data_IF_903084908469
#
_entry.id   IF_903084908469
#
_cell.length_a   1.000
_cell.length_b   1.000
_cell.length_c   1.000
_cell.angle_alpha   90.00
_cell.angle_beta   90.00
_cell.angle_gamma   90.00
#
_symmetry.space_group_name_H-M   'P 1'
#
loop_
_entity.id
_entity.type
_entity.pdbx_description
1 polymer ?
#
# COMPACT_ATOMS: atom_id res chain seq x y z
N UNK A 1 27.50 18.00 -38.85
CA UNK A 1 25.80 18.75 -37.92
C UNK A 1 25.57 17.70 -37.62
N UNK A 2 25.11 16.56 -38.88
CA UNK A 2 23.81 15.48 -38.69
C UNK A 2 23.96 14.79 -37.64
N UNK A 3 25.13 13.98 -37.14
CA UNK A 3 25.66 13.03 -36.42
C UNK A 3 25.09 13.40 -34.83
N UNK A 4 25.14 15.08 -33.88
CA UNK A 4 24.37 15.23 -33.15
C UNK A 4 23.04 15.63 -33.26
N UNK A 5 21.82 15.42 -33.81
CA UNK A 5 21.15 15.55 -34.06
C UNK A 5 20.19 14.43 -33.39
N UNK A 6 20.91 13.57 -34.50
CA UNK A 6 20.47 11.88 -34.67
C UNK A 6 20.85 11.51 -33.49
N UNK A 7 21.78 11.86 -32.20
CA UNK A 7 22.20 11.90 -31.09
C UNK A 7 21.25 12.02 -29.71
N UNK A 8 20.98 13.47 -30.16
CA UNK A 8 19.47 14.05 -29.18
C UNK A 8 18.64 13.37 -29.63
N UNK A 9 17.98 12.66 -31.07
CA UNK A 9 16.86 12.27 -30.77
C UNK A 9 16.85 10.89 -30.46
N UNK A 10 17.91 9.69 -30.57
CA UNK A 10 18.26 8.54 -29.58
C UNK A 10 18.25 8.79 -27.88
N UNK A 11 18.93 9.83 -27.71
CA UNK A 11 19.03 10.08 -26.21
C UNK A 11 17.57 10.41 -25.84
N UNK A 12 16.87 11.59 -26.00
CA UNK A 12 15.53 12.00 -26.17
C UNK A 12 14.63 10.06 -26.17
N UNK A 13 14.50 9.66 -26.65
CA UNK A 13 13.92 8.12 -27.63
C UNK A 13 13.97 7.27 -26.13
N UNK A 14 15.42 7.26 -25.89
CA UNK A 14 15.57 6.32 -24.71
C UNK A 14 14.87 7.10 -23.33
N UNK A 15 15.10 8.19 -23.45
CA UNK A 15 14.56 8.97 -22.02
C UNK A 15 12.77 8.50 -21.87
N UNK A 16 12.39 8.33 -22.94
CA UNK A 16 10.66 8.12 -22.87
C UNK A 16 10.38 6.79 -22.64
N UNK A 17 11.60 6.04 -23.11
CA UNK A 17 11.20 4.74 -23.21
C UNK A 17 11.45 4.20 -22.22
N UNK A 18 12.50 4.84 -21.33
CA UNK A 18 12.45 4.53 -19.88
C UNK A 18 11.72 5.00 -18.61
N UNK A 19 10.78 6.46 -19.08
CA UNK A 19 10.02 6.53 -18.80
C UNK A 19 8.79 6.09 -18.75
N UNK A 20 8.07 5.74 -19.14
CA UNK A 20 7.10 4.84 -19.86
C UNK A 20 6.97 2.88 -19.19
N UNK A 21 8.33 2.88 -18.73
CA UNK A 21 8.40 1.48 -18.43
C UNK A 21 8.48 1.92 -16.59
N UNK A 22 9.23 2.86 -16.17
CA UNK A 22 8.90 3.15 -14.69
C UNK A 22 7.74 3.41 -14.54
N UNK A 23 7.04 4.17 -15.03
CA UNK A 23 5.58 4.83 -14.87
C UNK A 23 4.60 3.43 -14.89
N UNK A 24 4.65 2.53 -15.57
CA UNK A 24 4.32 1.38 -15.75
C UNK A 24 4.45 0.00 -14.54
N UNK A 25 5.61 0.67 -14.30
CA UNK A 25 5.67 -0.85 -13.35
C UNK A 25 5.40 0.20 -11.57
N UNK A 26 5.52 1.36 -12.15
CA UNK A 26 5.24 2.30 -10.58
C UNK A 26 3.49 2.36 -10.47
N UNK A 27 3.08 2.10 -11.34
CA UNK A 27 1.23 1.78 -11.38
C UNK A 27 1.00 0.66 -10.75
N UNK A 28 1.67 -0.47 -11.57
CA UNK A 28 1.61 -1.59 -10.95
C UNK A 28 1.59 -2.31 -9.78
N UNK A 29 2.91 -1.55 -9.55
CA UNK A 29 3.00 -1.49 -7.71
C UNK A 29 1.93 -1.04 -6.43
N UNK A 30 1.26 0.40 -7.23
CA UNK A 30 0.34 1.08 -6.64
C UNK A 30 -0.63 0.09 -6.39
N UNK A 31 -1.14 -0.59 -7.63
CA UNK A 31 -2.47 -1.52 -7.85
C UNK A 31 -2.36 -2.56 -6.92
N UNK A 32 -0.82 -3.18 -6.90
CA UNK A 32 -0.60 -4.56 -5.80
C UNK A 32 -1.10 -3.89 -4.48
N UNK A 33 -0.11 -2.54 -4.25
CA UNK A 33 -0.74 -2.29 -2.75
C UNK A 33 -1.97 -1.99 -2.42
N UNK A 34 -2.93 -1.55 -3.14
CA UNK A 34 -4.31 -1.20 -2.90
C UNK A 34 -4.77 -2.41 -2.74
N UNK A 35 -4.73 -3.50 -3.48
CA UNK A 35 -5.07 -4.59 -3.51
C UNK A 35 -5.11 -5.42 -2.37
N UNK A 36 -3.82 -5.25 -1.69
CA UNK A 36 -3.58 -6.23 -0.45
C UNK A 36 -4.19 -5.07 0.95
N UNK A 37 -4.43 -3.87 0.65
CA UNK A 37 -5.11 -2.85 1.89
C UNK A 37 -6.66 -3.21 1.78
N UNK A 38 -6.87 -3.46 0.00
CA UNK A 38 -8.57 -4.47 0.61
C UNK A 38 -8.65 -5.49 0.56
N UNK A 39 -7.45 -6.19 0.49
CA UNK A 39 -7.55 -7.73 1.11
C UNK A 39 -7.49 -7.61 2.62
N UNK A 40 -6.70 -7.10 3.12
CA UNK A 40 -6.83 -6.85 4.69
C UNK A 40 -8.04 -5.90 5.11
N UNK A 41 -8.53 -5.31 4.65
CA UNK A 41 -10.12 -5.52 4.84
C UNK A 41 -10.74 -5.86 5.01
N UNK A 42 -11.15 -7.23 3.43
CA UNK A 42 -11.91 -8.13 3.61
C UNK A 42 -11.80 -9.04 4.63
N UNK A 43 -10.47 -9.31 4.74
CA UNK A 43 -10.06 -10.59 6.19
C UNK A 43 -10.37 -9.76 7.33
N UNK A 44 -10.03 -8.66 7.53
CA UNK A 44 -10.67 -8.00 9.27
C UNK A 44 -11.69 -7.45 9.25
N UNK A 45 -12.47 -7.07 8.33
CA UNK A 45 -13.62 -6.19 8.00
C UNK A 45 -14.78 -7.50 8.29
N UNK A 46 -14.95 -8.94 8.01
CA UNK A 46 -15.51 -10.37 8.95
C UNK A 46 -15.87 -9.75 10.44
N UNK A 47 -14.59 -9.10 10.90
CA UNK A 47 -14.81 -9.08 12.43
C UNK A 47 -15.47 -7.87 13.24
N UNK A 48 -15.57 -6.32 11.33
CA UNK A 48 -16.36 -4.99 12.15
C UNK A 48 -17.70 -5.33 11.60
N UNK A 49 -18.52 -6.42 10.35
CA UNK A 49 -19.50 -6.52 10.30
C UNK A 49 -19.47 -6.09 8.99
N UNK A 50 -18.74 -5.85 8.31
CA UNK A 50 -18.73 -5.85 6.56
C UNK A 50 -18.72 -7.52 6.03
N UNK A 51 -19.91 -7.21 4.73
CA UNK A 51 -20.09 -8.73 4.15
C UNK A 51 -18.59 -8.89 3.61
N UNK A 52 -18.04 -10.21 4.45
CA UNK A 52 -16.59 -10.68 3.86
C UNK A 52 -17.15 -12.25 3.99
N UNK A 53 -15.87 -12.62 2.88
CA UNK A 53 -16.24 -14.01 2.98
C UNK A 53 -16.04 -14.97 4.24
N UNK A 54 -16.54 -16.31 4.20
CA UNK A 54 -16.73 -16.93 5.43
C UNK A 54 -15.26 -17.04 5.94
N UNK A 55 -15.77 -16.93 7.50
CA UNK A 55 -14.71 -16.89 8.42
C UNK A 55 -13.84 -17.89 8.17
N UNK A 56 -13.74 -19.36 8.16
CA UNK A 56 -12.97 -20.47 7.60
C UNK A 56 -11.78 -20.15 6.41
N UNK A 57 -12.26 -19.31 4.93
CA UNK A 57 -11.78 -19.14 4.02
C UNK A 57 -11.05 -18.07 4.58
N UNK A 58 -11.38 -16.90 5.32
CA UNK A 58 -10.62 -15.67 6.10
C UNK A 58 -9.42 -16.28 6.89
N UNK A 59 -9.63 -17.31 7.78
CA UNK A 59 -8.36 -17.74 8.37
C UNK A 59 -7.67 -18.82 7.95
N UNK A 60 -7.97 -19.81 6.99
CA UNK A 60 -6.77 -19.89 5.99
C UNK A 60 -5.69 -18.81 4.96
N UNK A 61 -6.46 -17.72 4.85
CA UNK A 61 -5.51 -16.52 3.91
C UNK A 61 -5.29 -15.61 4.71
N UNK A 62 -4.75 -15.59 6.33
CA UNK A 62 -4.38 -15.05 7.55
C UNK A 62 -2.96 -14.91 7.30
N UNK A 63 -2.12 -16.44 7.13
CA UNK A 63 -0.92 -16.22 7.14
C UNK A 63 -0.28 -15.16 5.87
N UNK A 64 -1.33 -15.04 4.33
CA UNK A 64 -0.47 -14.03 3.64
C UNK A 64 -0.43 -12.60 3.86
N UNK A 65 -1.32 -12.57 4.97
CA UNK A 65 -1.50 -11.26 5.77
C UNK A 65 -0.28 -10.81 6.59
N UNK A 66 0.22 -11.97 7.10
CA UNK A 66 1.85 -11.85 7.97
C UNK A 66 2.44 -10.17 8.21
N UNK A 67 2.93 -10.16 6.64
CA UNK A 67 3.52 -8.37 6.84
C UNK A 67 2.94 -7.80 7.24
N UNK A 68 1.32 -7.53 7.03
CA UNK A 68 0.76 -6.13 7.26
C UNK A 68 -0.22 -6.33 8.08
N UNK A 69 -0.02 -7.35 8.92
CA UNK A 69 -0.65 -7.85 10.09
C UNK A 69 0.63 -7.08 11.29
N UNK A 70 1.72 -7.43 10.34
CA UNK A 70 3.30 -6.69 11.76
C UNK A 70 2.95 -4.99 11.38
N UNK A 71 2.82 -4.75 10.49
CA UNK A 71 2.36 -3.30 9.96
C UNK A 71 1.52 -2.73 11.04
N UNK A 72 0.29 -3.43 11.36
CA UNK A 72 -1.04 -3.17 11.57
C UNK A 72 -0.77 -2.78 13.29
N UNK A 73 -0.05 -4.01 13.97
CA UNK A 73 0.40 -4.79 15.53
C UNK A 73 0.97 -3.20 15.72
N UNK A 74 2.41 -2.80 14.50
CA UNK A 74 3.08 -1.96 15.35
C UNK A 74 2.26 -0.30 15.02
N UNK A 75 1.57 0.03 14.65
CA UNK A 75 0.56 1.34 14.35
C UNK A 75 0.00 0.74 15.44
N UNK A 76 -1.06 0.08 15.85
CA UNK A 76 -2.16 -0.24 16.90
C UNK A 76 -0.87 -0.10 18.37
N UNK A 77 0.15 -0.40 18.57
CA UNK A 77 1.01 -0.30 19.72
C UNK A 77 1.28 1.41 19.94
N UNK A 78 1.68 1.76 19.24
CA UNK A 78 1.99 3.41 18.44
C UNK A 78 0.65 4.33 18.66
N UNK A 79 -0.32 4.05 18.26
CA UNK A 79 -1.60 4.70 18.68
C UNK A 79 -2.08 4.59 19.82
N UNK A 80 -1.90 4.24 21.00
CA UNK A 80 -1.99 4.51 22.25
C UNK A 80 -0.88 5.64 22.73
N UNK A 81 -0.31 6.11 22.07
CA UNK A 81 0.18 7.38 22.41
C UNK A 81 -0.12 8.48 22.12
N UNK A 82 -0.37 8.16 20.42
CA UNK A 82 -1.60 9.48 19.73
C UNK A 82 -3.12 9.75 20.34
N UNK A 83 -3.56 8.57 21.44
CA UNK A 83 -4.57 8.06 21.98
C UNK A 83 -5.10 9.04 23.48
N UNK A 84 -3.41 8.79 23.66
CA UNK A 84 -3.00 9.47 25.41
C UNK A 84 -2.73 10.87 25.03
N UNK A 85 -2.38 11.26 24.18
CA UNK A 85 -2.02 12.58 23.95
C UNK A 85 -3.11 13.44 23.56
N UNK A 86 -4.55 13.01 22.45
CA UNK A 86 -5.90 13.66 22.65
C UNK A 86 -6.38 12.80 23.68
N UNK A 87 -6.24 12.44 24.15
CA UNK A 87 -7.09 12.39 26.03
C UNK A 87 -6.44 13.73 26.60
N UNK A 88 -5.27 13.79 26.68
CA UNK A 88 -4.52 14.91 27.43
C UNK A 88 -5.40 16.25 26.78
N UNK A 89 -5.26 16.39 25.91
CA UNK A 89 -6.08 17.61 25.26
C UNK A 89 -7.26 17.95 25.53
N UNK A 90 -8.26 16.76 25.33
CA UNK A 90 -9.55 16.54 25.81
C UNK A 90 -9.78 16.41 27.43
N UNK A 91 -8.88 16.97 28.71
CA UNK A 91 -9.21 17.64 29.76
C UNK A 91 -9.36 16.49 30.75
N UNK A 92 -9.31 14.64 29.93
CA UNK A 92 -10.20 13.90 30.63
C UNK A 92 -8.32 13.15 31.48
N UNK A 93 -8.52 13.52 32.40
CA UNK A 93 -7.52 12.31 34.04
C UNK A 93 -8.31 11.33 33.90
#
# INVERSE_FOLDING_TARGET
>A
MSNKIVSKIKNFISGVEYVHRDQAVSHTLWEERELENIFTLLLMGSFSGIPAPPAFISAELIPLLTHELKIFNNRAENSFDTLAEMTGVLGID
#
